data_IF_387591157470
#
_entry.id   IF_387591157470
#
_cell.length_a   1.000
_cell.length_b   1.000
_cell.length_c   1.000
_cell.angle_alpha   90.00
_cell.angle_beta   90.00
_cell.angle_gamma   90.00
#
_symmetry.space_group_name_H-M   'P 1'
#
loop_
_entity.id
_entity.type
_entity.pdbx_description
1 polymer ?
#
# COMPACT_ATOMS: atom_id res chain seq x y z
N UNK A 1 3.06 -8.96 -8.01
CA UNK A 1 1.66 -8.52 -8.76
C UNK A 1 2.29 -7.09 -9.56
N UNK A 2 1.84 -6.67 -10.29
CA UNK A 2 1.91 -5.50 -11.40
C UNK A 2 2.18 -4.04 -10.67
N UNK A 3 1.71 -3.54 -9.46
CA UNK A 3 1.39 -2.65 -8.88
C UNK A 3 2.72 -1.96 -8.08
N UNK A 4 3.25 -3.35 -7.24
CA UNK A 4 3.78 -3.17 -6.03
C UNK A 4 4.97 -2.24 -6.42
N UNK A 5 5.48 -2.52 -7.80
CA UNK A 5 6.80 -1.62 -8.02
C UNK A 5 6.33 -0.18 -8.15
N UNK A 6 5.69 0.04 -8.68
CA UNK A 6 5.04 1.55 -8.97
C UNK A 6 4.94 2.38 -7.51
N UNK A 7 3.72 1.27 -6.40
CA UNK A 7 3.18 1.82 -4.94
C UNK A 7 4.44 1.93 -4.01
N UNK A 8 5.37 0.82 -4.34
CA UNK A 8 6.94 0.88 -3.47
C UNK A 8 7.70 2.54 -3.74
N UNK A 9 7.77 2.80 -5.17
CA UNK A 9 8.65 3.83 -5.52
C UNK A 9 7.81 5.29 -5.10
N UNK A 10 6.35 4.87 -4.79
CA UNK A 10 5.75 6.10 -4.05
C UNK A 10 5.91 6.31 -2.89
N UNK A 11 5.79 5.18 -2.02
CA UNK A 11 5.85 5.32 -0.45
C UNK A 11 7.15 5.25 -0.15
N UNK A 12 8.04 4.39 -0.39
CA UNK A 12 10.17 4.34 -0.12
C UNK A 12 10.64 5.83 0.66
N UNK A 13 10.42 6.22 -0.82
CA UNK A 13 11.18 8.26 0.22
C UNK A 13 10.15 8.57 0.94
N UNK A 14 9.14 8.39 0.76
CA UNK A 14 8.02 9.32 1.87
C UNK A 14 8.55 8.25 3.49
N UNK A 15 8.41 7.48 3.57
CA UNK A 15 9.24 6.29 4.40
C UNK A 15 10.21 6.81 5.04
N UNK A 16 11.12 6.97 4.01
CA UNK A 16 12.81 7.32 4.34
C UNK A 16 13.20 8.24 5.15
N UNK A 17 12.31 9.54 4.36
CA UNK A 17 12.58 10.71 4.63
C UNK A 17 11.61 11.96 5.10
N UNK A 18 10.25 11.23 4.81
CA UNK A 18 8.77 11.85 5.63
C UNK A 18 8.34 11.44 6.57
N UNK A 19 7.29 12.15 6.77
CA UNK A 19 6.32 11.85 7.91
C UNK A 19 5.04 11.08 7.65
N UNK A 20 4.37 11.40 6.55
CA UNK A 20 3.25 10.36 6.14
C UNK A 20 3.27 9.10 6.41
N UNK A 21 4.01 8.32 6.88
CA UNK A 21 4.04 7.24 7.54
C UNK A 21 4.73 7.14 8.90
N UNK A 22 4.42 5.82 9.68
CA UNK A 22 5.21 5.12 11.00
C UNK A 22 6.20 4.44 10.81
N UNK A 23 6.48 3.67 9.15
CA UNK A 23 7.57 2.82 9.42
C UNK A 23 8.67 3.58 9.35
N UNK A 24 9.70 2.78 9.63
CA UNK A 24 11.64 3.49 9.99
C UNK A 24 12.17 2.77 8.45
N UNK A 25 12.02 1.41 8.10
CA UNK A 25 12.53 1.00 6.95
C UNK A 25 12.11 1.18 5.53
N UNK A 26 11.54 1.32 4.53
CA UNK A 26 11.30 1.18 3.16
C UNK A 26 10.99 0.00 3.03
N UNK A 27 9.99 -0.60 2.32
CA UNK A 27 9.57 -2.02 3.13
C UNK A 27 9.47 -2.48 1.51
N UNK A 28 9.92 -1.52 0.10
CA UNK A 28 9.91 -2.06 -1.09
C UNK A 28 9.03 -3.07 -1.82
N UNK A 29 9.09 -3.51 -2.82
CA UNK A 29 8.00 -3.99 -3.91
C UNK A 29 7.56 -5.65 -3.49
N UNK A 30 8.41 -6.02 -2.55
CA UNK A 30 7.99 -7.41 -2.19
C UNK A 30 7.11 -7.55 -1.21
N UNK A 31 7.15 -6.27 -0.24
CA UNK A 31 6.16 -6.25 0.97
C UNK A 31 5.11 -5.48 -0.12
N UNK A 32 4.95 -4.87 -0.51
CA UNK A 32 3.95 -4.20 -1.29
C UNK A 32 3.16 -5.07 -2.21
N UNK A 33 3.60 -6.05 -2.40
CA UNK A 33 3.14 -7.06 -2.85
C UNK A 33 2.14 -8.29 -2.16
N UNK A 34 3.01 -8.28 -0.44
CA UNK A 34 2.41 -9.04 0.52
C UNK A 34 0.86 -8.42 0.99
N UNK A 35 1.47 -6.53 1.12
CA UNK A 35 -0.29 -6.09 1.23
C UNK A 35 -0.77 -6.18 0.67
N UNK A 36 -1.12 -5.68 -0.81
CA UNK A 36 -1.69 -6.10 -2.14
C UNK A 36 -2.64 -7.47 -1.64
N UNK A 37 -2.12 -8.48 -1.73
CA UNK A 37 -2.61 -9.96 -1.76
C UNK A 37 -3.36 -9.92 -0.58
N UNK A 38 -2.99 -9.41 0.93
CA UNK A 38 -3.78 -9.55 2.12
C UNK A 38 -5.19 -8.57 1.55
N UNK A 39 -5.21 -7.78 0.97
CA UNK A 39 -5.82 -6.48 0.99
C UNK A 39 -6.95 -7.13 0.12
N UNK A 40 -6.59 -7.96 -0.79
CA UNK A 40 -7.86 -8.44 -1.60
C UNK A 40 -8.28 -9.85 -1.22
N UNK A 41 -7.46 -10.05 -0.76
CA UNK A 41 -8.00 -11.71 -0.07
C UNK A 41 -9.39 -11.58 1.31
N UNK A 42 -8.93 -10.10 2.18
CA UNK A 42 -10.35 -9.60 2.55
C UNK A 42 -11.57 -9.37 1.76
N UNK A 43 -11.25 -9.08 0.43
CA UNK A 43 -12.06 -8.88 -0.50
C UNK A 43 -12.40 -6.76 -0.17
N UNK A 44 -10.96 -6.57 0.03
CA UNK A 44 -10.87 -5.02 0.38
C UNK A 44 -9.88 -4.53 -1.08
N UNK A 45 -10.52 -3.21 -0.93
CA UNK A 45 -10.57 -2.33 -2.29
C UNK A 45 -8.97 -2.06 -2.00
N UNK A 46 -7.98 -2.48 -3.62
CA UNK A 46 -6.40 -1.92 -3.59
C UNK A 46 -6.86 -0.87 -4.84
N UNK A 47 -6.90 0.51 -4.42
CA UNK A 47 -6.84 1.56 -5.68
C UNK A 47 -5.33 2.05 -6.46
N UNK A 48 -5.64 2.11 -7.68
CA UNK A 48 -4.14 3.21 -7.91
C UNK A 48 -4.66 4.20 -9.14
N UNK A 49 -4.47 4.98 -8.78
CA UNK A 49 -4.34 6.02 -9.91
C UNK A 49 -2.68 6.09 -10.87
N UNK A 50 -3.24 5.88 -12.32
CA UNK A 50 -2.48 5.71 -13.20
C UNK A 50 -2.43 7.09 -13.91
N UNK A 51 -1.28 6.95 -14.71
CA UNK A 51 -0.98 8.53 -15.84
C UNK A 51 -1.27 7.85 -17.20
N UNK A 52 -1.13 8.67 -18.28
CA UNK A 52 -1.60 8.29 -19.58
C UNK A 52 -0.46 7.47 -20.08
N UNK A 53 0.75 7.49 -19.30
CA UNK A 53 1.91 6.06 -19.76
C UNK A 53 1.68 5.23 -18.61
N UNK A 54 0.99 5.12 -18.35
CA UNK A 54 1.22 3.80 -17.00
C UNK A 54 2.20 4.08 -16.09
N UNK A 55 2.40 4.84 -15.83
CA UNK A 55 3.10 5.51 -14.17
C UNK A 55 2.04 5.31 -13.24
N UNK A 56 1.83 4.72 -12.17
CA UNK A 56 1.37 4.89 -11.05
C UNK A 56 1.56 6.70 -10.31
N UNK A 57 1.06 7.59 -10.28
CA UNK A 57 0.70 8.41 -9.88
C UNK A 57 0.00 8.59 -8.23
N UNK A 58 -0.47 7.43 -7.74
CA UNK A 58 -1.16 7.50 -6.03
C UNK A 58 -1.93 6.02 -6.17
N UNK A 59 -2.19 5.76 -4.74
CA UNK A 59 -2.43 4.47 -4.34
C UNK A 59 -3.53 4.53 -2.99
N UNK A 60 -4.37 3.85 -2.47
CA UNK A 60 -5.15 3.94 -1.31
C UNK A 60 -5.68 2.60 -1.75
N UNK A 61 -5.81 2.09 -0.02
CA UNK A 61 -6.39 0.91 0.32
C UNK A 61 -6.92 0.48 2.02
N UNK A 62 -7.81 -0.31 1.89
CA UNK A 62 -7.77 -0.44 3.28
C UNK A 62 -7.04 -1.36 3.84
N UNK A 63 -6.93 -1.05 5.24
CA UNK A 63 -5.87 -1.62 6.48
C UNK A 63 -6.83 -2.44 7.67
N UNK A 64 -6.55 -3.26 8.21
CA UNK A 64 -6.74 -3.79 9.24
C UNK A 64 -6.22 -2.83 10.40
N UNK A 65 -7.45 -1.98 11.19
CA UNK A 65 -6.68 -0.87 11.99
C UNK A 65 -6.12 -1.41 13.41
N UNK A 66 -7.03 -2.77 13.84
CA UNK A 66 -7.13 -3.48 15.19
C UNK A 66 -7.76 -5.05 15.02
N UNK A 67 -6.79 -5.92 15.06
CA UNK A 67 -7.46 -7.11 15.83
C UNK A 67 -8.35 -7.65 17.21
N UNK A 68 -9.63 -7.01 16.97
CA UNK A 68 -10.37 -7.06 18.28
C UNK A 68 -11.45 -7.29 17.84
N UNK A 69 -12.04 -8.42 18.19
CA UNK A 69 -13.86 -8.66 17.72
C UNK A 69 -14.68 -7.13 17.65
N UNK A 70 -14.36 -6.40 18.95
CA UNK A 70 -15.02 -5.19 18.63
C UNK A 70 -14.86 -3.93 17.95
N UNK A 71 -13.70 -4.45 16.57
CA UNK A 71 -13.48 -3.44 15.03
C UNK A 71 -14.23 -4.29 14.17
N UNK A 72 -15.07 -5.16 14.25
CA UNK A 72 -15.92 -5.38 13.26
C UNK A 72 -16.61 -5.23 12.62
N UNK A 73 -17.52 -3.93 12.90
CA UNK A 73 -18.52 -2.85 12.75
C UNK A 73 -18.24 -1.45 12.51
#
# INVERSE_FOLDING_TARGET
MADAAGVAAIYDPQVANGTASFETEPPGPAEMSRRIARCLEKGWPWLVAEGADGVILGYAYLNQFRDRAAYRH
#
